data_IF_663058939282
#
_entry.id   IF_663058939282
#
_cell.length_a   1.000
_cell.length_b   1.000
_cell.length_c   1.000
_cell.angle_alpha   90.00
_cell.angle_beta   90.00
_cell.angle_gamma   90.00
#
_symmetry.space_group_name_H-M   'P 1'
#
loop_
_entity.id
_entity.type
_entity.pdbx_description
1 polymer ?
#
# COMPACT_ATOMS: atom_id res chain seq x y z
N UNK A 1 52.76 44.18 -71.47
CA UNK A 1 52.02 44.60 -71.00
C UNK A 1 51.28 43.07 -70.43
N UNK A 2 51.89 42.63 -69.43
CA UNK A 2 51.16 41.03 -69.03
C UNK A 2 50.07 41.14 -67.94
N UNK A 3 48.64 40.91 -68.74
CA UNK A 3 47.91 41.10 -67.58
C UNK A 3 47.31 39.56 -67.01
N UNK A 4 47.41 39.86 -65.45
CA UNK A 4 46.99 38.75 -64.44
C UNK A 4 45.95 38.51 -64.04
N UNK A 5 44.85 37.71 -64.38
CA UNK A 5 43.61 37.33 -63.63
C UNK A 5 43.80 37.00 -62.30
N UNK A 6 43.10 36.99 -61.35
CA UNK A 6 42.61 36.38 -59.90
C UNK A 6 42.03 35.65 -59.95
N UNK A 7 42.55 34.42 -59.24
CA UNK A 7 41.79 33.06 -59.49
C UNK A 7 40.70 33.18 -58.10
N UNK A 8 39.60 33.07 -58.32
CA UNK A 8 38.82 32.91 -57.27
C UNK A 8 38.60 31.31 -56.68
N UNK A 9 38.96 31.34 -55.60
CA UNK A 9 39.02 29.80 -54.74
C UNK A 9 37.68 29.83 -54.09
N UNK A 10 36.57 29.01 -54.87
CA UNK A 10 35.34 29.03 -54.08
C UNK A 10 35.36 28.10 -52.47
N UNK A 11 35.40 28.19 -51.62
CA UNK A 11 35.28 27.56 -50.31
C UNK A 11 33.75 26.76 -50.13
N UNK A 12 33.44 26.13 -50.85
CA UNK A 12 32.24 24.80 -50.29
C UNK A 12 32.57 24.06 -48.59
N UNK A 13 31.42 25.16 -48.06
CA UNK A 13 31.09 24.35 -46.93
C UNK A 13 30.16 23.56 -46.42
N UNK A 14 30.95 22.43 -46.48
CA UNK A 14 30.03 21.59 -46.26
C UNK A 14 29.26 21.09 -44.81
N UNK A 15 28.03 21.94 -44.61
CA UNK A 15 27.55 21.88 -43.14
C UNK A 15 27.00 20.06 -42.99
N UNK A 16 27.56 19.38 -41.80
CA UNK A 16 26.95 18.46 -41.23
C UNK A 16 26.22 18.80 -40.26
N UNK A 17 24.57 18.25 -40.66
CA UNK A 17 23.34 18.49 -40.19
C UNK A 17 23.27 17.50 -39.24
N UNK A 18 23.82 17.30 -38.09
CA UNK A 18 23.40 16.41 -36.90
C UNK A 18 22.30 16.80 -36.53
N UNK A 19 21.47 15.44 -37.41
CA UNK A 19 20.06 15.04 -37.26
C UNK A 19 20.21 14.56 -35.60
N UNK A 20 19.67 14.81 -34.53
CA UNK A 20 19.58 14.34 -32.84
C UNK A 20 18.02 13.83 -33.67
N UNK A 21 18.33 12.13 -33.79
CA UNK A 21 17.18 11.51 -33.39
C UNK A 21 16.89 11.04 -31.90
N UNK A 22 15.80 12.34 -31.97
CA UNK A 22 14.80 12.39 -30.69
C UNK A 22 14.05 10.96 -30.75
N UNK A 23 14.95 10.35 -29.86
CA UNK A 23 13.83 8.83 -29.91
C UNK A 23 12.62 8.82 -28.90
N UNK A 24 11.66 9.20 -29.76
CA UNK A 24 10.65 9.31 -28.76
C UNK A 24 10.40 8.47 -27.85
N UNK A 25 10.78 7.87 -26.56
CA UNK A 25 10.75 7.41 -25.48
C UNK A 25 8.82 6.79 -25.51
N UNK A 26 8.63 5.46 -26.32
CA UNK A 26 7.64 5.11 -25.84
C UNK A 26 7.58 4.98 -23.95
N UNK A 27 6.55 6.04 -23.69
CA UNK A 27 6.14 5.80 -22.14
C UNK A 27 5.29 4.51 -21.85
N UNK A 28 5.82 3.17 -21.60
CA UNK A 28 5.52 2.19 -21.01
C UNK A 28 4.60 2.49 -20.21
N UNK A 29 3.38 2.27 -19.94
CA UNK A 29 2.40 2.07 -18.73
C UNK A 29 2.59 0.50 -18.25
N UNK A 30 2.45 0.93 -17.03
CA UNK A 30 2.66 -0.35 -15.84
C UNK A 30 1.09 0.00 -15.13
N UNK A 31 0.23 -0.78 -15.36
CA UNK A 31 -1.23 -0.56 -14.62
C UNK A 31 -0.94 -1.81 -13.18
N UNK A 32 -1.53 -1.35 -12.33
CA UNK A 32 -1.45 -2.04 -10.79
C UNK A 32 -2.56 -2.39 -10.54
N UNK A 33 -3.47 -3.51 -10.02
CA UNK A 33 -4.29 -3.37 -9.24
C UNK A 33 -4.76 -4.57 -8.54
N UNK A 34 -5.39 -5.14 -7.80
CA UNK A 34 -5.90 -6.04 -6.69
C UNK A 34 -6.56 -5.29 -5.34
N UNK A 35 -5.31 -5.75 -4.23
CA UNK A 35 -6.12 -5.28 -3.00
C UNK A 35 -5.89 -4.09 -2.63
N UNK A 36 -6.75 -3.31 -2.16
CA UNK A 36 -7.16 -1.93 -1.54
C UNK A 36 -6.49 -1.65 -0.30
N UNK A 37 -6.11 -2.91 0.54
CA UNK A 37 -5.35 -2.81 1.45
C UNK A 37 -4.16 -2.64 1.27
N UNK A 38 -3.35 -3.43 0.44
CA UNK A 38 -1.58 -3.13 -0.45
C UNK A 38 -1.54 -1.75 -1.23
N UNK A 39 -2.99 -1.23 -1.43
CA UNK A 39 -2.68 0.01 -2.22
C UNK A 39 -1.98 1.53 -2.00
N UNK A 40 -2.47 1.52 -0.93
CA UNK A 40 -2.02 3.13 0.00
C UNK A 40 0.01 2.81 0.23
N UNK A 41 0.79 1.35 0.41
CA UNK A 41 2.04 1.02 -0.03
C UNK A 41 2.41 1.28 -1.34
N UNK A 42 1.91 1.00 -2.04
CA UNK A 42 2.07 0.59 -3.62
C UNK A 42 1.94 2.21 -4.15
N UNK A 43 0.75 2.74 -3.42
CA UNK A 43 0.92 4.29 -4.38
C UNK A 43 2.56 5.26 -3.83
N UNK A 44 2.47 4.64 -2.54
CA UNK A 44 3.49 5.66 -2.26
C UNK A 44 4.98 4.99 -2.27
N UNK A 45 4.77 4.00 -3.07
CA UNK A 45 6.23 3.35 -3.87
C UNK A 45 6.32 3.90 -5.38
N UNK A 46 4.78 4.12 -6.27
CA UNK A 46 4.92 4.24 -7.48
C UNK A 46 5.30 5.52 -7.43
N UNK A 47 4.55 6.78 -6.36
CA UNK A 47 5.41 8.26 -6.30
C UNK A 47 6.49 8.47 -6.01
N UNK A 48 6.92 8.13 -5.42
CA UNK A 48 8.41 8.20 -5.14
C UNK A 48 9.15 7.53 -6.58
N UNK A 49 8.93 6.38 -7.15
CA UNK A 49 9.35 5.61 -8.33
C UNK A 49 9.24 6.62 -9.56
N UNK A 50 8.30 7.72 -9.57
CA UNK A 50 7.56 8.74 -10.61
C UNK A 50 8.47 9.98 -10.64
N UNK A 51 8.96 10.72 -9.34
CA UNK A 51 9.96 11.70 -8.87
C UNK A 51 11.22 11.62 -9.11
N UNK A 52 11.62 10.27 -9.51
CA UNK A 52 12.93 9.67 -9.94
C UNK A 52 13.28 9.25 -11.05
N UNK A 53 11.57 9.03 -11.87
CA UNK A 53 11.74 8.77 -13.26
C UNK A 53 10.55 9.21 -13.59
N UNK A 54 10.42 10.84 -13.79
CA UNK A 54 9.73 11.58 -14.64
C UNK A 54 8.73 10.94 -16.03
N UNK A 55 9.31 10.49 -16.78
CA UNK A 55 8.65 9.82 -17.83
C UNK A 55 7.89 8.44 -17.40
N UNK A 56 7.60 7.95 -16.54
CA UNK A 56 7.32 6.86 -15.57
C UNK A 56 5.67 7.00 -15.95
N UNK A 57 4.63 5.87 -16.34
CA UNK A 57 3.39 6.29 -16.79
C UNK A 57 3.06 4.77 -15.54
N UNK A 58 2.56 5.16 -14.51
CA UNK A 58 2.37 3.85 -13.31
C UNK A 58 0.96 3.93 -13.18
N UNK A 59 -0.11 3.54 -13.10
CA UNK A 59 -1.83 3.63 -13.04
C UNK A 59 -1.93 2.41 -11.95
N UNK A 60 -2.62 2.94 -11.22
CA UNK A 60 -3.16 2.29 -9.77
C UNK A 60 -4.41 2.10 -9.90
N UNK A 61 -5.17 1.06 -9.76
CA UNK A 61 -6.48 0.67 -10.09
C UNK A 61 -7.53 0.65 -8.93
N UNK A 62 -9.18 0.65 -9.01
CA UNK A 62 -9.44 0.81 -7.72
C UNK A 62 -10.39 -0.31 -6.87
N UNK A 63 -9.35 -1.18 -7.12
CA UNK A 63 -9.19 -2.78 -6.78
C UNK A 63 -9.98 -3.68 -7.24
N UNK A 64 -9.54 -4.71 -7.03
CA UNK A 64 -9.77 -6.03 -7.44
C UNK A 64 -9.67 -7.65 -6.35
N UNK A 65 -11.16 -7.86 -6.34
CA UNK A 65 -11.12 -9.41 -5.37
C UNK A 65 -10.02 -10.09 -6.02
N UNK A 66 -10.12 -11.06 -4.86
CA UNK A 66 -8.84 -12.00 -4.81
C UNK A 66 -8.66 -12.85 -6.32
N UNK A 67 -9.76 -13.42 -6.76
CA UNK A 67 -9.84 -14.02 -7.82
C UNK A 67 -9.90 -13.44 -9.38
N UNK A 68 -10.27 -11.81 -9.24
CA UNK A 68 -10.43 -11.01 -10.00
C UNK A 68 -8.85 -10.42 -10.77
N UNK A 69 -8.27 -10.69 -9.33
CA UNK A 69 -6.68 -9.71 -10.00
C UNK A 69 -5.80 -10.44 -10.52
N UNK A 70 -6.04 -12.30 -10.13
CA UNK A 70 -5.50 -12.78 -10.51
C UNK A 70 -5.26 -13.48 -12.16
N UNK A 71 -6.49 -13.38 -12.77
CA UNK A 71 -7.29 -13.52 -13.69
C UNK A 71 -6.94 -12.25 -14.47
N UNK A 72 -7.49 -11.08 -14.24
CA UNK A 72 -6.69 -9.69 -15.03
C UNK A 72 -5.10 -9.84 -15.50
N UNK A 73 -4.44 -9.95 -14.05
CA UNK A 73 -3.02 -10.71 -14.82
C UNK A 73 -2.57 -11.67 -15.59
N UNK A 74 -3.51 -12.55 -16.07
CA UNK A 74 -3.41 -13.82 -17.05
C UNK A 74 -3.60 -13.28 -18.15
N UNK A 75 -4.84 -12.52 -18.16
CA UNK A 75 -5.01 -11.62 -19.06
C UNK A 75 -4.65 -10.29 -20.17
N UNK A 76 -3.56 -10.49 -19.09
CA UNK A 76 -2.79 -9.37 -19.65
C UNK A 76 -3.73 -7.65 -19.49
N UNK A 77 -4.60 -7.58 -18.60
CA UNK A 77 -5.33 -6.65 -18.38
C UNK A 77 -4.91 -5.50 -17.73
N UNK A 78 -3.62 -6.44 -16.47
CA UNK A 78 -2.21 -5.58 -15.39
C UNK A 78 -1.56 -6.17 -15.76
N UNK A 79 -0.54 -5.60 -14.98
CA UNK A 79 0.76 -5.79 -15.67
C UNK A 79 1.29 -6.52 -14.19
N UNK A 80 0.82 -5.38 -12.70
CA UNK A 80 1.20 -6.19 -11.47
C UNK A 80 -0.20 -6.38 -10.91
N UNK A 81 -0.50 -7.54 -9.55
CA UNK A 81 -1.40 -7.99 -9.13
C UNK A 81 -1.24 -7.71 -7.64
N UNK A 82 -1.44 -6.62 -6.63
CA UNK A 82 -1.39 -6.12 -5.47
C UNK A 82 -2.05 -7.70 -4.94
N UNK A 83 -1.25 -8.00 -4.13
CA UNK A 83 -2.30 -9.16 -3.14
C UNK A 83 -1.67 -9.05 -1.84
N UNK A 84 -1.97 -10.05 -0.56
CA UNK A 84 -1.70 -9.52 0.75
C UNK A 84 -1.92 -11.02 1.15
N UNK A 85 -1.70 -10.66 2.90
CA UNK A 85 -1.97 -12.30 3.42
C UNK A 85 -2.59 -13.35 2.94
N UNK A 86 -2.98 -14.41 2.78
CA UNK A 86 -4.10 -15.40 2.71
C UNK A 86 -3.41 -16.15 0.99
N UNK A 87 -2.65 -15.29 0.28
CA UNK A 87 -2.46 -15.40 -1.14
C UNK A 87 -1.67 -17.18 -1.14
N UNK A 88 -2.43 -18.13 -2.00
CA UNK A 88 -2.25 -19.23 -2.54
C UNK A 88 -0.91 -18.94 -3.31
N UNK A 89 0.79 -18.98 -2.60
CA UNK A 89 1.81 -18.76 -3.70
C UNK A 89 2.12 -19.92 -4.69
N UNK A 90 1.82 -20.82 -3.75
CA UNK A 90 1.92 -22.09 -4.82
C UNK A 90 1.10 -22.19 -5.58
N UNK A 91 -0.09 -22.25 -5.60
CA UNK A 91 -0.74 -22.13 -7.03
C UNK A 91 -0.47 -20.75 -8.07
N UNK A 92 0.03 -19.80 -6.95
CA UNK A 92 -0.23 -18.87 -8.17
C UNK A 92 1.54 -18.79 -9.17
N UNK A 93 2.45 -19.55 -8.52
CA UNK A 93 3.51 -20.42 -9.34
C UNK A 93 3.34 -21.24 -10.31
N UNK A 94 2.58 -21.94 -9.86
CA UNK A 94 2.22 -23.26 -10.41
C UNK A 94 1.33 -22.59 -12.23
N UNK A 95 0.54 -21.59 -11.60
CA UNK A 95 -0.25 -20.86 -13.20
C UNK A 95 1.14 -19.91 -14.00
N UNK A 96 2.45 -20.30 -13.68
CA UNK A 96 3.49 -19.12 -14.25
C UNK A 96 3.55 -18.11 -13.96
N UNK A 97 3.45 -17.32 -13.08
CA UNK A 97 3.26 -16.39 -12.07
C UNK A 97 4.44 -16.39 -11.34
N UNK A 98 4.97 -14.92 -11.15
CA UNK A 98 6.31 -14.71 -9.98
C UNK A 98 5.45 -13.57 -8.92
N UNK A 99 5.67 -14.58 -7.51
CA UNK A 99 4.82 -13.87 -6.33
C UNK A 99 6.56 -12.98 -5.57
N UNK A 100 6.32 -11.58 -5.54
CA UNK A 100 6.82 -10.88 -5.15
C UNK A 100 7.12 -10.09 -3.50
N UNK A 101 7.39 -10.94 -2.58
CA UNK A 101 6.79 -9.98 -1.18
C UNK A 101 7.85 -8.54 -1.21
N UNK A 102 6.64 -7.70 -0.91
CA UNK A 102 7.36 -6.60 -0.93
C UNK A 102 7.79 -6.15 0.79
N UNK A 103 6.69 -6.42 1.86
CA UNK A 103 6.49 -5.73 3.04
C UNK A 103 5.95 -6.76 4.02
N UNK A 104 5.71 -6.14 5.22
CA UNK A 104 4.89 -7.16 6.30
C UNK A 104 4.45 -6.00 7.05
N UNK A 105 3.13 -5.57 7.42
CA UNK A 105 2.51 -4.47 7.87
C UNK A 105 1.66 -4.77 8.90
N UNK A 106 1.81 -3.95 9.96
CA UNK A 106 0.83 -4.37 11.02
C UNK A 106 -0.54 -3.57 10.75
N UNK A 107 -1.42 -4.97 11.22
CA UNK A 107 -2.74 -4.27 11.20
C UNK A 107 -3.46 -4.21 12.48
N UNK A 108 -3.87 -2.82 12.75
CA UNK A 108 -3.62 -2.14 14.32
C UNK A 108 -5.00 -1.68 14.22
N UNK A 109 -5.51 -1.06 15.54
CA UNK A 109 -6.62 -0.50 16.13
C UNK A 109 -6.79 1.19 15.67
N UNK A 110 -6.64 1.62 14.60
CA UNK A 110 -6.72 3.22 14.52
C UNK A 110 -7.91 3.74 15.10
N UNK A 111 -7.18 4.63 15.65
CA UNK A 111 -8.19 5.68 16.39
C UNK A 111 -8.47 7.03 15.66
N UNK A 112 -9.40 7.98 15.34
CA UNK A 112 -9.35 9.26 15.55
C UNK A 112 -8.64 9.98 16.24
N UNK A 113 -7.83 11.33 15.85
CA UNK A 113 -6.59 11.69 16.80
C UNK A 113 -7.22 12.46 18.43
N UNK A 114 -8.72 12.57 17.91
CA UNK A 114 -9.38 13.25 19.26
C UNK A 114 -9.98 12.43 20.54
N UNK A 115 -9.83 11.13 19.53
CA UNK A 115 -9.71 10.03 21.00
C UNK A 115 -8.15 9.77 21.33
N UNK A 116 -8.16 9.67 22.28
CA UNK A 116 -7.19 9.61 23.79
C UNK A 116 -6.36 8.42 24.21
N UNK A 117 -7.15 7.34 23.56
CA UNK A 117 -6.70 6.30 24.78
C UNK A 117 -5.26 5.48 23.90
N UNK A 118 -4.13 5.33 24.47
CA UNK A 118 -3.25 4.97 24.03
C UNK A 118 -2.74 3.49 23.81
N UNK A 119 -3.60 2.44 24.44
CA UNK A 119 -3.51 1.61 25.03
C UNK A 119 -5.26 0.75 24.68
N UNK A 120 -5.51 -0.48 24.37
CA UNK A 120 -6.62 -1.41 24.41
C UNK A 120 -6.05 -3.03 24.71
N UNK A 121 -7.05 -3.59 25.64
CA UNK A 121 -6.50 -4.39 25.59
C UNK A 121 -7.65 -5.69 24.94
N UNK A 122 -7.80 -6.53 24.22
CA UNK A 122 -8.48 -7.62 23.64
C UNK A 122 -9.49 -7.75 24.49
N UNK A 123 -9.94 -7.97 25.33
CA UNK A 123 -11.34 -7.51 26.53
C UNK A 123 -11.97 -6.84 25.79
N UNK A 124 -11.16 -5.23 25.96
CA UNK A 124 -11.51 -3.95 25.99
C UNK A 124 -12.33 -3.87 24.30
N UNK A 125 -11.45 -4.34 23.19
CA UNK A 125 -11.62 -4.44 22.05
C UNK A 125 -12.97 -5.00 21.46
N UNK A 126 -13.29 -6.36 22.50
CA UNK A 126 -14.72 -7.20 22.48
C UNK A 126 -15.51 -6.49 22.96
N UNK A 127 -15.25 -5.86 23.80
CA UNK A 127 -16.11 -4.93 24.46
C UNK A 127 -16.97 -3.96 23.60
N UNK A 128 -16.11 -2.83 22.66
CA UNK A 128 -16.50 -2.72 21.75
C UNK A 128 -16.82 -2.44 20.69
N UNK A 129 -16.58 -3.63 20.22
CA UNK A 129 -17.73 -4.04 19.06
C UNK A 129 -18.89 -5.13 19.37
N UNK A 130 -19.00 -5.03 20.70
CA UNK A 130 -20.17 -5.71 21.38
C UNK A 130 -20.86 -4.65 21.58
N UNK A 131 -20.87 -3.79 21.63
CA UNK A 131 -21.71 -2.08 21.89
C UNK A 131 -21.50 -2.09 23.76
N UNK A 132 -20.63 -3.14 24.27
CA UNK A 132 -20.58 -2.99 25.48
C UNK A 132 -19.91 -1.85 26.33
N UNK A 133 -18.51 -0.74 25.46
CA UNK A 133 -18.13 -0.05 26.03
C UNK A 133 -18.18 1.24 25.14
N UNK A 134 -19.08 2.15 24.87
CA UNK A 134 -19.47 3.25 24.29
C UNK A 134 -18.76 4.74 24.20
N UNK A 135 -18.47 4.77 25.13
CA UNK A 135 -17.65 5.94 25.50
C UNK A 135 -15.88 5.83 26.16
N UNK A 136 -15.59 6.68 25.14
CA UNK A 136 -13.65 6.52 25.75
C UNK A 136 -13.60 7.27 27.02
N UNK A 137 -14.15 7.72 27.65
CA UNK A 137 -13.86 8.07 29.11
C UNK A 137 -13.67 6.60 29.68
N UNK A 138 -14.35 5.86 29.55
CA UNK A 138 -14.32 4.28 30.13
C UNK A 138 -12.60 4.14 30.00
N UNK A 139 -12.50 4.09 28.70
CA UNK A 139 -11.04 3.31 28.68
C UNK A 139 -9.41 4.37 29.05
N UNK A 140 -10.01 5.56 29.88
CA UNK A 140 -9.27 6.61 30.11
C UNK A 140 -8.99 7.70 29.31
N UNK A 141 -9.74 7.96 28.11
CA UNK A 141 -10.18 8.90 27.13
C UNK A 141 -11.04 9.86 27.33
N UNK A 142 -11.33 10.64 26.17
CA UNK A 142 -11.69 11.64 26.04
C UNK A 142 -12.81 11.42 26.55
N UNK A 143 -13.93 12.27 26.80
CA UNK A 143 -15.22 12.41 27.02
C UNK A 143 -16.36 11.89 25.77
N UNK A 144 -15.95 11.34 24.99
CA UNK A 144 -15.91 11.24 23.48
C UNK A 144 -16.78 10.10 23.25
N UNK A 145 -18.08 9.66 22.70
CA UNK A 145 -18.25 8.61 21.69
C UNK A 145 -17.80 7.75 21.01
N UNK A 146 -17.52 6.67 21.75
CA UNK A 146 -17.02 5.15 20.33
C UNK A 146 -17.63 5.19 19.32
N UNK A 147 -16.93 5.17 18.20
CA UNK A 147 -17.84 4.86 16.83
C UNK A 147 -16.81 3.57 16.32
N UNK A 148 -17.75 2.81 16.65
CA UNK A 148 -16.54 1.51 15.80
C UNK A 148 -17.18 1.36 14.38
N UNK A 149 -15.65 0.87 13.72
CA UNK A 149 -15.70 1.12 12.48
C UNK A 149 -15.26 -0.51 12.06
N UNK A 150 -15.65 -1.43 11.03
CA UNK A 150 -15.25 -2.75 11.04
C UNK A 150 -15.15 -2.96 9.42
N UNK A 151 -14.44 -3.72 8.63
CA UNK A 151 -13.86 -4.64 7.40
C UNK A 151 -15.22 -5.12 7.61
N UNK A 152 -15.39 -5.54 5.94
CA UNK A 152 -16.33 -6.83 5.90
C UNK A 152 -15.24 -8.14 5.67
N UNK A 153 -16.31 -9.40 6.53
CA UNK A 153 -15.49 -10.43 6.97
C UNK A 153 -14.51 -11.01 5.76
N UNK A 154 -14.60 -10.75 4.75
CA UNK A 154 -13.44 -11.32 3.73
C UNK A 154 -12.44 -10.25 3.15
N UNK A 155 -11.93 -9.24 4.11
CA UNK A 155 -11.00 -8.21 4.28
C UNK A 155 -10.02 -9.02 5.19
N UNK A 156 -8.66 -8.84 4.36
CA UNK A 156 -7.43 -9.65 4.95
C UNK A 156 -7.45 -8.96 6.53
N UNK A 157 -7.58 -7.22 6.64
CA UNK A 157 -7.44 -6.96 7.68
C UNK A 157 -8.16 -7.43 9.29
N UNK A 158 -9.87 -7.63 8.74
CA UNK A 158 -11.30 -8.46 9.39
C UNK A 158 -10.36 -10.10 9.67
N UNK A 159 -9.98 -11.09 9.04
CA UNK A 159 -9.36 -12.04 8.78
C UNK A 159 -8.42 -12.21 9.90
N UNK A 160 -7.05 -11.39 9.76
CA UNK A 160 -6.15 -11.04 10.69
C UNK A 160 -6.59 -11.08 11.65
N UNK A 161 -7.59 -10.36 11.89
CA UNK A 161 -7.66 -9.17 13.63
C UNK A 161 -8.86 -10.97 14.07
N UNK A 162 -9.82 -11.16 13.65
CA UNK A 162 -9.84 -12.29 13.98
C UNK A 162 -9.44 -13.90 14.22
N UNK A 163 -8.50 -13.76 13.37
CA UNK A 163 -7.65 -15.05 13.28
C UNK A 163 -6.76 -14.92 15.11
N UNK A 164 -6.68 -14.05 15.17
CA UNK A 164 -5.32 -13.63 16.26
C UNK A 164 -5.96 -12.91 17.72
N UNK A 165 -7.96 -12.43 17.79
CA UNK A 165 -8.32 -11.92 18.42
C UNK A 165 -9.57 -13.00 19.05
N UNK A 166 -9.04 -13.92 20.17
CA UNK A 166 -9.89 -15.06 20.55
C UNK A 166 -11.64 -14.84 20.91
N UNK A 167 -11.74 -13.42 21.37
CA UNK A 167 -13.12 -13.00 21.56
C UNK A 167 -13.85 -12.87 20.27
N UNK A 168 -13.02 -12.11 19.62
CA UNK A 168 -13.60 -11.64 18.10
C UNK A 168 -13.96 -12.96 17.25
N UNK A 169 -13.31 -13.98 16.98
CA UNK A 169 -13.38 -14.97 16.33
C UNK A 169 -15.19 -15.60 15.97
N UNK A 170 -15.93 -15.56 16.58
CA UNK A 170 -17.41 -15.63 16.08
C UNK A 170 -18.22 -14.66 17.02
N UNK A 171 -17.75 -13.24 17.35
CA UNK A 171 -18.26 -12.25 17.60
C UNK A 171 -19.28 -11.36 16.81
N UNK A 172 -20.34 -11.28 16.96
CA UNK A 172 -21.55 -10.87 16.24
C UNK A 172 -21.34 -9.32 16.54
N UNK A 173 -21.05 -8.46 15.75
CA UNK A 173 -20.56 -7.03 15.28
C UNK A 173 -22.07 -6.43 16.35
N UNK A 174 -21.95 -5.78 17.24
CA UNK A 174 -23.27 -4.60 17.14
C UNK A 174 -23.96 -4.01 16.32
N UNK A 175 -25.07 -3.06 16.26
CA UNK A 175 -25.81 -2.66 15.46
C UNK A 175 -25.06 -1.38 15.08
N UNK A 176 -23.78 -0.74 16.41
CA UNK A 176 -23.33 0.29 16.17
C UNK A 176 -22.16 0.52 15.10
N UNK A 177 -21.58 -1.17 14.83
CA UNK A 177 -20.39 -0.88 13.96
C UNK A 177 -20.92 -1.03 12.41
N UNK A 178 -20.58 0.20 11.86
CA UNK A 178 -20.19 0.53 10.28
C UNK A 178 -19.50 -0.25 9.81
N UNK A 179 -19.58 -0.26 8.60
CA UNK A 179 -18.93 -1.47 7.85
C UNK A 179 -18.37 -0.46 6.50
N UNK A 180 -16.83 -0.42 6.48
CA UNK A 180 -16.16 0.35 5.82
C UNK A 180 -15.83 -0.69 4.52
N UNK A 181 -16.23 -0.65 3.35
CA UNK A 181 -16.15 -1.68 2.29
C UNK A 181 -15.09 -1.61 2.19
N UNK A 182 -14.04 -0.57 1.89
CA UNK A 182 -12.92 -0.69 1.30
C UNK A 182 -11.82 0.15 2.25
N UNK A 183 -10.46 -0.12 2.35
CA UNK A 183 -9.34 0.11 2.69
C UNK A 183 -9.33 2.33 2.67
N UNK A 184 -9.42 2.83 1.46
CA UNK A 184 -10.12 3.97 1.50
C UNK A 184 -10.73 4.77 2.38
N UNK A 185 -12.09 3.66 1.91
CA UNK A 185 -13.22 4.49 3.25
C UNK A 185 -13.20 4.19 4.27
N UNK A 186 -12.58 3.79 5.04
CA UNK A 186 -11.68 3.41 6.66
C UNK A 186 -10.63 4.90 6.69
N UNK A 187 -9.98 4.91 5.88
CA UNK A 187 -8.70 5.65 6.45
C UNK A 187 -9.82 7.21 6.29
N UNK A 188 -10.66 7.24 5.46
CA UNK A 188 -11.57 8.93 5.65
C UNK A 188 -12.07 8.81 6.59
N UNK A 189 -13.09 7.03 7.17
CA UNK A 189 -13.89 7.64 8.14
C UNK A 189 -13.19 7.79 9.66
N UNK A 190 -12.30 7.12 9.29
CA UNK A 190 -11.11 7.45 11.25
C UNK A 190 -10.91 8.55 11.17
N UNK A 191 -10.24 9.23 9.80
CA UNK A 191 -9.34 10.81 9.74
C UNK A 191 -10.90 12.13 9.92
N UNK A 192 -11.65 11.18 9.52
CA UNK A 192 -12.72 12.35 9.46
C UNK A 192 -14.20 12.42 10.40
N UNK A 193 -14.22 11.30 11.37
CA UNK A 193 -15.50 10.88 12.36
C UNK A 193 -14.80 11.02 13.61
N UNK A 194 -14.95 12.16 14.82
CA UNK A 194 -14.30 11.97 15.96
C UNK A 194 -15.09 10.91 16.80
N UNK A 195 -14.16 10.27 17.54
CA UNK A 195 -14.22 9.29 18.52
C UNK A 195 -14.45 7.55 17.55
N UNK A 196 -13.93 7.96 15.97
CA UNK A 196 -13.93 6.50 15.38
C UNK A 196 -12.75 5.68 16.11
N UNK A 197 -12.79 4.01 15.63
CA UNK A 197 -12.22 3.56 15.90
C UNK A 197 -12.29 1.97 14.93
N UNK A 198 -11.17 1.83 14.23
CA UNK A 198 -10.88 0.54 13.60
C UNK A 198 -10.22 -0.45 13.02
N UNK A 199 -10.18 -1.41 12.66
CA UNK A 199 -9.45 -2.19 11.55
C UNK A 199 -8.97 -1.91 10.58
N UNK A 200 -7.60 -1.36 10.75
CA UNK A 200 -6.54 -0.58 9.36
C UNK A 200 -5.07 -0.95 9.55
N UNK A 201 -4.67 -0.72 8.68
CA UNK A 201 -3.18 -0.85 8.63
C UNK A 201 -2.32 0.15 8.99
N UNK A 202 -1.14 0.30 9.84
CA UNK A 202 0.31 1.08 10.04
C UNK A 202 0.50 2.07 8.69
N UNK A 203 0.34 1.65 7.36
CA UNK A 203 0.29 2.38 6.53
C UNK A 203 -0.88 3.29 6.50
N UNK A 204 -1.52 3.23 6.69
CA UNK A 204 -2.93 4.43 6.60
C UNK A 204 -2.33 5.33 7.69
N UNK A 205 -2.46 4.75 9.38
CA UNK A 205 -2.15 5.82 10.11
C UNK A 205 -0.65 6.65 9.85
N UNK A 206 0.24 6.18 9.22
CA UNK A 206 1.41 7.20 9.33
C UNK A 206 1.10 7.74 7.73
N UNK A 207 0.23 7.52 7.11
CA UNK A 207 -0.46 8.57 5.61
C UNK A 207 -1.37 9.38 6.12
N UNK A 208 -1.73 9.23 7.31
CA UNK A 208 -2.94 10.22 7.90
C UNK A 208 -2.73 11.85 8.09
N UNK A 209 -1.06 11.99 8.10
CA UNK A 209 -1.21 13.24 8.40
C UNK A 209 -1.50 13.72 9.95
N UNK A 210 -0.83 12.85 11.50
CA UNK A 210 -1.26 12.43 12.79
C UNK A 210 -2.90 12.94 12.92
N UNK A 211 -4.13 12.53 11.53
CA UNK A 211 -5.15 12.63 12.10
C UNK A 211 -6.15 10.29 12.79
N UNK A 212 -5.01 9.90 11.88
CA UNK A 212 -5.29 8.67 13.03
C UNK A 212 -4.34 8.19 13.80
N UNK A 213 -4.09 8.11 15.04
CA UNK A 213 -3.27 7.28 15.61
C UNK A 213 -3.94 5.68 16.02
N UNK A 214 -2.63 4.95 15.85
CA UNK A 214 -2.50 3.43 16.39
C UNK A 214 -2.58 3.27 17.68
N UNK A 215 -3.50 2.49 18.13
CA UNK A 215 -3.28 2.24 19.61
C UNK A 215 -1.97 0.68 19.44
N UNK A 216 -1.43 0.85 21.09
CA UNK A 216 -0.89 -0.06 21.61
C UNK A 216 -2.12 -1.40 21.54
N UNK A 217 -1.68 -2.58 21.48
CA UNK A 217 -2.97 -3.81 22.15
C UNK A 217 -1.85 -5.01 23.24
N UNK A 218 -2.43 -5.17 23.83
CA UNK A 218 -1.81 -5.54 25.18
C UNK A 218 -0.60 -5.13 25.46
N UNK A 219 -0.62 -3.54 25.72
CA UNK A 219 0.72 -2.73 26.11
C UNK A 219 2.02 -3.06 24.74
N UNK A 220 1.53 -3.49 23.71
CA UNK A 220 2.79 -3.76 22.92
C UNK A 220 2.39 -3.11 21.44
N UNK A 221 3.24 -2.06 21.19
CA UNK A 221 3.28 -1.17 19.97
C UNK A 221 3.14 -1.88 19.00
N UNK A 222 2.09 -1.17 17.98
CA UNK A 222 2.46 -1.35 16.80
C UNK A 222 3.79 -0.89 15.83
N UNK A 223 4.82 -0.92 16.37
CA UNK A 223 6.22 -0.10 16.09
C UNK A 223 7.40 -1.46 14.95
N UNK A 224 8.05 -0.49 14.36
CA UNK A 224 8.86 -1.59 13.18
C UNK A 224 9.41 -2.62 13.84
N UNK A 225 9.84 -2.78 14.91
CA UNK A 225 10.73 -3.07 15.95
C UNK A 225 9.65 -4.38 16.28
N UNK A 226 8.59 -4.48 17.17
CA UNK A 226 8.05 -4.96 17.50
C UNK A 226 6.77 -6.07 16.42
N UNK A 227 7.11 -4.89 15.12
CA UNK A 227 6.20 -6.17 13.60
C UNK A 227 7.92 -7.02 13.44
N UNK A 228 8.76 -6.74 13.48
CA UNK A 228 10.15 -7.55 13.09
C UNK A 228 10.42 -8.84 13.68
N UNK A 229 10.11 -8.55 15.23
CA UNK A 229 10.60 -9.21 16.25
C UNK A 229 8.87 -10.83 16.48
N UNK A 230 8.12 -10.04 15.78
CA UNK A 230 6.74 -10.72 16.23
C UNK A 230 6.12 -11.03 17.38
N UNK A 231 6.64 -9.37 18.09
CA UNK A 231 5.81 -9.36 19.12
C UNK A 231 4.75 -8.74 19.08
N UNK A 232 4.40 -8.32 18.07
CA UNK A 232 2.93 -7.26 17.72
C UNK A 232 2.71 -8.51 16.73
N UNK A 233 1.62 -9.06 16.94
CA UNK A 233 1.36 -10.44 15.90
C UNK A 233 0.20 -10.04 15.10
N UNK A 234 -0.66 -8.97 15.27
CA UNK A 234 -1.37 -8.69 14.26
C UNK A 234 -0.67 -8.04 12.53
N UNK A 235 -0.37 -8.82 11.86
CA UNK A 235 0.56 -8.22 10.66
C UNK A 235 -0.21 -9.30 9.76
N UNK A 236 0.12 -8.56 8.37
CA UNK A 236 0.13 -9.12 7.26
C UNK A 236 0.82 -9.02 6.55
N UNK A 237 1.10 -9.76 5.32
CA UNK A 237 2.27 -10.05 4.04
C UNK A 237 1.13 -9.00 3.06
N UNK A 238 2.62 -8.38 2.63
CA UNK A 238 2.05 -7.01 0.89
C UNK A 238 3.17 -8.34 -0.01
N UNK A 239 2.45 -8.44 -0.71
CA UNK A 239 2.73 -8.89 -2.25
C UNK A 239 2.64 -8.29 -3.61
N UNK A 240 3.72 -8.54 -4.20
CA UNK A 240 2.97 -7.82 -5.59
C UNK A 240 2.90 -9.27 -6.85
N UNK A 241 2.52 -9.28 -7.66
CA UNK A 241 2.59 -10.45 -8.29
C UNK A 241 2.41 -10.29 -10.35
N UNK A 242 3.28 -10.83 -10.41
CA UNK A 242 3.77 -10.73 -12.10
C UNK A 242 3.78 -11.95 -13.07
N UNK A 243 3.62 -11.49 -14.22
CA UNK A 243 4.14 -12.88 -15.06
C UNK A 243 5.37 -13.24 -14.82
N UNK A 244 5.91 -14.33 -15.41
CA UNK A 244 7.05 -14.69 -15.38
C UNK A 244 8.49 -14.03 -15.38
N UNK A 245 7.78 -13.07 -16.75
CA UNK A 245 8.75 -12.60 -17.71
C UNK A 245 7.77 -10.99 -17.65
N UNK A 246 8.12 -10.42 -16.80
CA UNK A 246 7.27 -8.50 -16.61
C UNK A 246 8.10 -7.85 -18.03
N UNK A 247 7.19 -7.29 -18.42
CA UNK A 247 7.92 -5.92 -19.45
C UNK A 247 8.83 -5.50 -18.78
N UNK A 248 9.37 -4.83 -19.46
CA UNK A 248 10.75 -3.68 -18.96
C UNK A 248 10.51 -2.51 -17.94
N UNK A 249 9.16 -1.76 -18.16
CA UNK A 249 9.01 -0.72 -17.53
C UNK A 249 8.60 -1.66 -16.07
N UNK A 250 7.32 -2.78 -15.74
CA UNK A 250 7.18 -3.29 -14.59
C UNK A 250 8.61 -4.19 -14.58
N UNK A 251 9.50 -4.40 -14.93
CA UNK A 251 11.04 -4.95 -13.66
C UNK A 251 11.58 -3.73 -13.57
N UNK A 252 11.81 -2.61 -14.27
CA UNK A 252 11.90 -1.21 -13.45
C UNK A 252 11.91 -0.94 -12.36
N UNK A 253 10.25 -1.19 -12.47
CA UNK A 253 9.48 -0.61 -11.70
C UNK A 253 9.69 -1.75 -9.57
N UNK A 254 9.65 -2.69 -10.52
CA UNK A 254 9.99 -3.92 -9.25
C UNK A 254 11.58 -3.97 -8.86
N UNK A 255 12.55 -3.35 -9.81
CA UNK A 255 13.67 -3.54 -9.10
C UNK A 255 13.79 -2.07 -8.20
N UNK A 256 13.41 -0.74 -8.72
CA UNK A 256 13.01 -0.13 -7.81
C UNK A 256 12.66 -0.10 -6.31
N UNK A 257 11.62 -1.11 -5.89
CA UNK A 257 10.55 -1.37 -4.94
C UNK A 257 11.57 -2.71 -4.00
N UNK A 258 12.63 -3.33 -4.65
CA UNK A 258 13.74 -4.03 -3.67
C UNK A 258 14.75 -3.08 -3.58
N UNK A 259 15.06 -1.82 -4.27
CA UNK A 259 15.96 -1.29 -4.28
C UNK A 259 16.16 -0.53 -2.66
N UNK A 260 17.50 -0.48 -2.20
CA UNK A 260 17.26 1.04 -0.64
C UNK A 260 16.37 1.96 -1.26
N UNK A 261 16.05 2.78 -1.84
CA UNK A 261 15.16 3.41 -2.65
C UNK A 261 13.59 2.98 -1.59
N UNK A 262 13.11 2.01 -2.40
CA UNK A 262 12.07 1.54 -2.37
C UNK A 262 11.87 1.20 -0.47
N UNK A 263 13.25 0.20 -0.15
CA UNK A 263 13.10 0.29 0.80
C UNK A 263 12.86 1.46 2.38
N UNK A 264 13.41 2.48 2.07
CA UNK A 264 12.74 3.65 2.52
C UNK A 264 11.88 4.10 2.53
N UNK A 265 10.92 3.78 1.51
CA UNK A 265 9.72 4.31 0.96
C UNK A 265 8.94 3.19 2.24
N UNK A 266 9.38 2.14 2.19
CA UNK A 266 8.04 1.01 2.97
C UNK A 266 8.61 1.23 3.97
N UNK A 267 9.07 1.67 4.88
CA UNK A 267 9.83 2.07 6.12
C UNK A 267 8.76 2.88 6.49
N UNK A 268 9.02 4.31 5.86
CA UNK A 268 8.39 5.61 5.76
C UNK A 268 7.04 5.22 6.01
N UNK A 269 6.50 4.09 5.51
CA UNK A 269 5.18 4.27 5.33
C UNK A 269 4.24 2.69 6.64
N UNK A 270 5.23 2.96 7.43
CA UNK A 270 5.07 1.49 8.60
C UNK A 270 5.03 0.57 7.84
N UNK A 271 5.56 -0.49 6.91
CA UNK A 271 5.59 -1.35 7.34
C UNK A 271 7.44 -2.07 6.92
N UNK A 272 7.15 -3.48 7.11
CA UNK A 272 8.40 -3.84 7.25
C UNK A 272 9.46 -4.88 6.33
N UNK A 273 10.32 -4.03 5.67
CA UNK A 273 10.84 -4.64 4.45
C UNK A 273 11.03 -5.86 4.26
N UNK A 274 10.69 -6.84 3.29
CA UNK A 274 11.65 -8.23 3.50
C UNK A 274 12.98 -8.30 2.68
N UNK A 275 14.10 -8.90 3.75
CA UNK A 275 15.09 -8.84 3.46
C UNK A 275 15.41 -10.29 2.39
#
# INVERSE_FOLDING_TARGET
MQNRSPMRVSACLLGLAFAAAVAAQTTEKVVIDGSTGVAPLVEALARAYREQNPGAAIEIGKGLGTKARIQALREGRIDVAMASHGLNIAEVTRQGMTVHEIGKVAVVFGVNAEATPGNLTESQVCRIYAGKITNWKELGGSDLAIVPLARPESEVDTEVVRAQIGCLQKLEFADAVKIMPKAPDMARALASTPGSVGMTSMTVVEQSNGRVKALSLEGIAPAHENVQTRSYRLTRDSFLVTAATPASATARFLAFVRSVAGEKVIVANGAVPVR
#
